data_IF_475215173521
#
_entry.id   IF_475215173521
#
_cell.length_a   1.000
_cell.length_b   1.000
_cell.length_c   1.000
_cell.angle_alpha   90.00
_cell.angle_beta   90.00
_cell.angle_gamma   90.00
#
_symmetry.space_group_name_H-M   'P 1'
#
loop_
_entity.id
_entity.type
_entity.pdbx_description
1 polymer ?
#
# COMPACT_ATOMS: atom_id res chain seq x y z
N UNK A 1 -31.98 12.18 -16.12
CA UNK A 1 -31.27 11.53 -15.16
C UNK A 1 -29.77 11.43 -16.50
N UNK A 2 -28.96 12.11 -16.53
CA UNK A 2 -27.85 12.51 -17.68
C UNK A 2 -26.96 11.64 -17.10
N UNK A 3 -26.54 11.15 -18.28
CA UNK A 3 -25.02 10.17 -18.18
C UNK A 3 -23.84 11.14 -17.81
N UNK A 4 -22.86 11.28 -17.18
CA UNK A 4 -21.52 12.28 -16.57
C UNK A 4 -20.62 10.72 -17.69
N UNK A 5 -21.03 10.90 -19.30
CA UNK A 5 -19.58 10.62 -19.49
C UNK A 5 -18.57 11.71 -19.69
N UNK A 6 -18.23 12.23 -18.45
CA UNK A 6 -16.54 12.84 -18.57
C UNK A 6 -15.42 12.85 -19.55
N UNK A 7 -15.53 13.50 -20.72
CA UNK A 7 -14.78 13.61 -21.40
C UNK A 7 -13.37 13.19 -21.14
N UNK A 8 -12.86 12.32 -21.60
CA UNK A 8 -10.95 11.93 -21.06
C UNK A 8 -10.90 12.56 -22.87
N UNK A 9 -10.61 13.66 -22.81
CA UNK A 9 -9.92 14.33 -23.65
C UNK A 9 -8.64 14.07 -23.79
N UNK A 10 -8.43 12.80 -24.21
CA UNK A 10 -6.82 12.72 -24.83
C UNK A 10 -6.19 13.45 -25.72
N UNK A 11 -5.65 14.58 -25.54
CA UNK A 11 -5.37 15.41 -26.61
C UNK A 11 -4.01 14.88 -27.24
N UNK A 12 -4.76 15.10 -28.13
CA UNK A 12 -3.93 14.10 -29.68
C UNK A 12 -3.00 15.27 -29.61
N UNK A 13 -1.45 15.19 -29.35
CA UNK A 13 -0.05 15.41 -30.21
C UNK A 13 0.92 14.78 -29.58
N UNK A 14 0.85 13.87 -29.00
CA UNK A 14 2.48 12.84 -28.75
C UNK A 14 2.52 12.22 -30.17
N UNK A 15 3.60 12.21 -31.10
CA UNK A 15 4.07 11.38 -32.00
C UNK A 15 4.26 9.59 -31.00
N UNK A 16 3.68 8.85 -31.18
CA UNK A 16 3.53 7.84 -30.17
C UNK A 16 4.86 7.07 -30.67
N UNK A 17 6.01 7.43 -30.42
CA UNK A 17 7.00 6.66 -30.59
C UNK A 17 7.13 5.59 -30.56
N UNK A 18 7.21 4.71 -31.56
CA UNK A 18 7.18 2.91 -31.85
C UNK A 18 8.19 2.67 -31.07
N UNK A 19 7.94 1.84 -30.05
CA UNK A 19 8.74 0.99 -29.46
C UNK A 19 9.17 -0.41 -29.55
N UNK A 20 10.97 -0.44 -30.03
CA UNK A 20 10.99 -1.70 -29.90
C UNK A 20 10.93 -2.30 -29.00
N UNK A 21 10.36 -3.72 -29.02
CA UNK A 21 10.87 -4.81 -28.09
C UNK A 21 11.43 -6.10 -28.46
N UNK A 22 11.79 -6.58 -27.80
CA UNK A 22 12.67 -8.26 -27.90
C UNK A 22 12.20 -9.42 -26.94
N UNK A 23 11.71 -10.13 -27.04
CA UNK A 23 10.86 -10.69 -26.14
C UNK A 23 11.66 -12.41 -27.05
N UNK A 24 11.85 -13.40 -25.93
CA UNK A 24 12.53 -14.94 -25.91
C UNK A 24 11.06 -15.93 -25.90
N UNK A 25 10.84 -16.46 -27.19
CA UNK A 25 9.74 -17.56 -27.53
C UNK A 25 10.21 -18.51 -26.83
N UNK A 26 9.28 -19.50 -26.46
CA UNK A 26 9.83 -20.81 -25.90
C UNK A 26 9.34 -21.86 -27.50
N UNK A 27 11.07 -22.72 -27.51
CA UNK A 27 11.01 -23.75 -28.77
C UNK A 27 9.83 -24.14 -29.17
N UNK A 28 8.72 -24.42 -28.58
CA UNK A 28 7.61 -25.26 -28.89
C UNK A 28 6.76 -24.63 -29.45
N UNK A 29 6.64 -23.17 -29.52
CA UNK A 29 5.62 -21.77 -30.01
C UNK A 29 6.59 -21.84 -31.24
N UNK A 30 7.90 -21.34 -31.57
CA UNK A 30 8.06 -21.00 -32.78
C UNK A 30 7.75 -21.08 -33.93
N UNK A 31 7.07 -22.52 -34.50
CA UNK A 31 6.34 -22.82 -35.91
C UNK A 31 4.63 -22.15 -35.38
N UNK A 32 4.14 -21.95 -34.53
CA UNK A 32 3.06 -21.19 -34.22
C UNK A 32 3.45 -19.56 -34.57
N UNK A 33 4.84 -18.80 -33.67
CA UNK A 33 5.08 -17.55 -34.44
C UNK A 33 5.28 -17.24 -35.55
N UNK A 34 6.11 -18.26 -35.78
CA UNK A 34 6.18 -18.40 -37.66
C UNK A 34 5.39 -17.75 -38.82
N UNK A 35 3.93 -19.05 -38.39
CA UNK A 35 3.13 -19.42 -39.54
C UNK A 35 2.45 -18.39 -39.53
N UNK A 36 2.25 -16.92 -38.50
CA UNK A 36 1.61 -15.71 -38.41
C UNK A 36 1.68 -14.52 -39.79
N UNK A 37 1.25 -14.03 -40.07
CA UNK A 37 1.02 -12.77 -40.51
C UNK A 37 2.04 -11.66 -39.86
N UNK A 38 2.71 -10.59 -40.58
CA UNK A 38 3.66 -9.49 -39.97
C UNK A 38 2.49 -8.82 -39.17
N UNK A 39 0.91 -8.53 -39.40
CA UNK A 39 -0.17 -7.87 -39.25
C UNK A 39 -0.41 -8.78 -37.41
N UNK A 40 -1.10 -10.12 -37.33
CA UNK A 40 -1.28 -10.48 -36.33
C UNK A 40 -0.07 -11.03 -35.45
N UNK A 41 1.23 -11.11 -35.76
CA UNK A 41 2.40 -11.10 -34.97
C UNK A 41 2.29 -9.68 -34.11
N UNK A 42 2.42 -8.42 -34.62
CA UNK A 42 2.16 -7.13 -34.08
C UNK A 42 1.14 -7.21 -33.18
N UNK A 43 -0.14 -7.61 -33.44
CA UNK A 43 -1.48 -7.75 -32.85
C UNK A 43 -1.13 -8.33 -31.58
N UNK A 44 -0.96 -9.90 -31.58
CA UNK A 44 -0.91 -10.60 -30.79
C UNK A 44 0.51 -10.06 -29.46
N UNK A 45 1.61 -9.68 -30.40
CA UNK A 45 2.56 -8.76 -29.32
C UNK A 45 1.87 -7.61 -28.22
N UNK A 46 0.76 -6.88 -29.35
CA UNK A 46 0.23 -5.65 -28.42
C UNK A 46 -0.40 -6.22 -27.47
N UNK A 47 -1.52 -7.38 -27.76
CA UNK A 47 -2.32 -7.73 -26.68
C UNK A 47 -1.55 -8.17 -25.53
N UNK A 48 -0.76 -8.93 -25.76
CA UNK A 48 0.25 -9.60 -24.32
C UNK A 48 0.21 -8.73 -23.76
N UNK A 49 0.97 -7.30 -24.01
CA UNK A 49 1.67 -6.29 -23.79
C UNK A 49 0.62 -5.30 -22.81
N UNK A 50 -0.84 -5.48 -23.38
CA UNK A 50 -1.51 -5.38 -22.68
C UNK A 50 -2.04 -5.62 -21.77
N UNK A 51 -2.14 -6.99 -21.60
CA UNK A 51 -2.54 -7.78 -20.73
C UNK A 51 -1.58 -7.84 -19.13
N UNK A 52 -0.55 -7.66 -19.78
CA UNK A 52 0.72 -7.50 -18.54
C UNK A 52 0.20 -6.57 -17.74
N UNK A 53 0.74 -5.55 -18.79
CA UNK A 53 0.34 -4.32 -18.01
C UNK A 53 -0.85 -4.29 -17.27
N UNK A 54 -2.13 -4.14 -17.24
CA UNK A 54 -3.48 -4.64 -16.80
C UNK A 54 -3.23 -5.51 -15.29
N UNK A 55 -2.48 -6.55 -15.63
CA UNK A 55 -1.82 -7.61 -14.61
C UNK A 55 -1.06 -6.79 -13.84
N UNK A 56 0.14 -6.53 -13.82
CA UNK A 56 0.74 -6.06 -13.08
C UNK A 56 0.03 -4.54 -12.33
N UNK A 57 -0.94 -3.64 -12.67
CA UNK A 57 -1.15 -2.47 -12.10
C UNK A 57 -2.25 -3.20 -11.12
N UNK A 58 -3.21 -4.16 -11.53
CA UNK A 58 -3.83 -5.31 -10.24
C UNK A 58 -3.19 -5.10 -9.58
N UNK A 59 -2.23 -6.37 -9.67
CA UNK A 59 -1.25 -6.64 -8.63
C UNK A 59 -0.37 -5.48 -8.21
N UNK A 60 -0.16 -4.82 -8.11
CA UNK A 60 0.27 -3.71 -7.54
C UNK A 60 -0.55 -3.11 -7.32
N UNK A 61 -1.78 -2.70 -7.15
CA UNK A 61 -2.92 -2.45 -6.45
C UNK A 61 -3.36 -2.84 -5.75
N UNK A 62 -3.28 -4.70 -5.83
CA UNK A 62 -3.34 -5.39 -4.55
C UNK A 62 -2.59 -5.01 -3.55
N UNK A 63 -1.54 -5.01 -3.78
CA UNK A 63 0.04 -5.46 -2.56
C UNK A 63 0.03 -3.78 -1.68
N UNK A 64 -0.38 -2.78 -2.27
CA UNK A 64 -0.28 -1.15 -1.97
C UNK A 64 -1.81 -1.56 -0.93
N UNK A 65 -2.83 -1.95 -1.04
CA UNK A 65 -3.67 -2.39 -0.16
C UNK A 65 -3.35 -3.07 0.72
N UNK A 66 -2.93 -4.25 0.40
CA UNK A 66 -2.50 -5.23 1.70
C UNK A 66 -1.64 -4.45 2.75
N UNK A 67 -0.39 -3.83 1.97
CA UNK A 67 0.38 -2.92 3.21
C UNK A 67 -0.40 -2.12 3.81
N UNK A 68 -1.23 -1.03 3.27
CA UNK A 68 -1.79 -0.45 3.55
C UNK A 68 -2.99 -0.82 4.97
N UNK A 69 -3.55 -2.33 4.88
CA UNK A 69 -3.72 -2.90 5.81
C UNK A 69 -3.15 -3.49 6.88
N UNK A 70 -2.33 -4.00 6.83
CA UNK A 70 -0.97 -3.89 7.66
C UNK A 70 -0.94 -2.86 8.94
N UNK A 71 -0.67 -1.89 7.95
CA UNK A 71 -0.26 -0.76 8.34
C UNK A 71 -1.30 0.08 9.33
N UNK A 72 -2.89 -0.22 9.24
CA UNK A 72 -3.88 0.38 9.62
C UNK A 72 -3.84 -0.84 10.82
N UNK A 73 -3.65 -2.16 10.62
CA UNK A 73 -3.86 -3.33 12.07
C UNK A 73 -3.11 -3.01 13.23
N UNK A 74 -1.89 -2.46 12.81
CA UNK A 74 -0.51 -2.06 13.90
C UNK A 74 -1.01 -0.88 14.44
N UNK A 75 -0.94 0.31 13.54
CA UNK A 75 -1.93 1.70 14.45
C UNK A 75 -3.38 1.26 15.29
N UNK A 76 -3.88 0.60 15.00
CA UNK A 76 -5.24 -0.02 16.26
C UNK A 76 -4.64 -0.63 16.78
N UNK A 77 -3.81 -1.62 16.54
CA UNK A 77 -3.18 -2.55 17.85
C UNK A 77 -2.17 -1.35 19.38
N UNK A 78 -1.48 -0.38 18.42
CA UNK A 78 -0.96 0.16 19.12
C UNK A 78 -2.36 1.22 20.03
N UNK A 79 -3.03 1.99 19.46
CA UNK A 79 -4.09 2.54 19.96
C UNK A 79 -5.15 1.95 21.40
N UNK A 80 -5.00 0.70 20.44
CA UNK A 80 -5.84 -0.24 21.90
C UNK A 80 -5.13 -0.68 22.84
N UNK A 81 -4.05 -0.89 22.63
CA UNK A 81 -3.06 -1.30 23.94
C UNK A 81 -2.56 0.01 24.42
N UNK A 82 -1.92 0.60 23.67
CA UNK A 82 -0.90 1.38 24.16
C UNK A 82 -1.56 2.56 25.05
N UNK A 83 -2.83 3.48 24.74
CA UNK A 83 -3.34 4.24 25.28
C UNK A 83 -4.02 4.10 26.90
N UNK A 84 -4.25 2.25 27.37
CA UNK A 84 -4.60 1.81 28.45
C UNK A 84 -3.49 1.51 29.31
N UNK A 85 -2.46 0.94 29.07
CA UNK A 85 -0.86 1.19 29.19
C UNK A 85 -0.42 2.14 30.19
N UNK A 86 -0.64 3.29 28.89
CA UNK A 86 -0.37 4.99 29.49
C UNK A 86 -1.04 5.49 30.71
N UNK A 87 -2.50 5.17 30.62
CA UNK A 87 -2.89 5.24 31.61
C UNK A 87 -3.32 5.02 33.03
N UNK A 88 -2.54 3.25 32.66
CA UNK A 88 -1.90 2.65 33.82
C UNK A 88 -0.68 3.41 34.30
N UNK A 89 0.27 3.37 34.08
CA UNK A 89 1.22 4.05 34.34
C UNK A 89 1.44 5.55 34.77
N UNK A 90 0.54 6.02 34.30
CA UNK A 90 0.01 7.43 35.11
C UNK A 90 -0.56 7.55 36.29
N UNK A 91 -1.79 6.06 36.45
CA UNK A 91 -1.97 5.95 38.09
C UNK A 91 -1.26 5.44 38.49
N UNK A 92 -0.41 4.77 38.78
CA UNK A 92 1.38 4.53 39.18
C UNK A 92 1.61 5.32 39.92
N UNK A 93 2.30 6.35 38.84
CA UNK A 93 3.16 7.61 38.94
C UNK A 93 2.84 8.47 40.09
N UNK A 94 1.45 8.55 39.76
CA UNK A 94 0.16 9.15 40.74
C UNK A 94 0.41 9.34 42.24
N UNK A 95 0.14 7.81 42.09
CA UNK A 95 -0.05 7.21 43.42
C UNK A 95 1.33 7.18 44.54
N UNK A 96 2.17 6.63 43.42
CA UNK A 96 3.87 6.95 44.36
C UNK A 96 4.19 8.26 44.82
N UNK A 97 4.06 9.42 43.78
CA UNK A 97 4.21 10.50 44.06
C UNK A 97 3.45 11.04 45.49
N UNK A 98 1.72 10.71 45.61
CA UNK A 98 1.35 11.00 46.38
C UNK A 98 1.46 10.65 47.46
N UNK A 99 1.79 9.17 47.93
CA UNK A 99 2.77 8.36 48.76
C UNK A 99 3.85 8.93 49.63
N UNK A 100 4.59 9.41 48.72
CA UNK A 100 5.91 10.01 48.71
C UNK A 100 5.89 11.48 49.84
N UNK A 101 4.67 12.15 49.19
CA UNK A 101 4.30 13.48 49.69
C UNK A 101 3.94 13.51 51.32
N UNK A 102 2.71 12.18 51.22
CA UNK A 102 2.21 11.84 52.67
C UNK A 102 3.43 11.52 53.47
N UNK A 103 4.64 10.69 53.26
CA UNK A 103 5.61 10.12 53.93
C UNK A 103 6.44 10.59 54.58
N UNK A 104 6.41 12.14 53.62
CA UNK A 104 7.52 13.31 53.84
C UNK A 104 6.89 13.95 54.68
N UNK A 105 5.63 14.23 54.68
CA UNK A 105 4.97 15.37 55.47
C UNK A 105 4.72 14.90 56.75
N UNK A 106 4.50 13.00 57.22
CA UNK A 106 4.39 12.79 58.52
C UNK A 106 5.59 12.77 59.15
N UNK A 107 6.54 12.51 57.81
CA UNK A 107 8.04 12.76 58.72
C UNK A 107 8.83 13.99 59.38
N UNK A 108 8.07 15.08 58.84
CA UNK A 108 8.32 16.39 59.16
C UNK A 108 7.67 16.70 60.60
N UNK A 109 6.00 16.53 60.52
CA UNK A 109 5.48 16.49 61.61
C UNK A 109 5.76 15.52 62.79
N UNK A 110 7.25 15.07 62.57
CA UNK A 110 7.38 13.97 63.88
C UNK A 110 9.00 14.67 64.59
N UNK A 111 8.96 15.40 63.31
CA UNK A 111 10.76 16.32 63.52
C UNK A 111 10.94 17.50 64.22
N UNK A 112 9.78 18.45 63.83
CA UNK A 112 8.95 19.71 64.42
C UNK A 112 8.52 19.62 65.18
#
# INVERSE_FOLDING_TARGET
MVKNQENLNITDSETHRAKKFVFQVYSDNIDFVESLSYQEKNDLVNQLLNDYQVSSVINHKFNKSVNLAKKSVIIFLAVVLGIPLILYLASISLHFTKSSYSEMQTNFEKLF
#
